data_IF_265083787625
#
_entry.id   IF_265083787625
#
_cell.length_a   1.000
_cell.length_b   1.000
_cell.length_c   1.000
_cell.angle_alpha   90.00
_cell.angle_beta   90.00
_cell.angle_gamma   90.00
#
_symmetry.space_group_name_H-M   'P 1'
#
loop_
_entity.id
_entity.type
_entity.pdbx_description
1 polymer ?
#
# COMPACT_ATOMS: atom_id res chain seq x y z
N UNK A 1 46.43 24.89 -70.36
CA UNK A 1 47.31 24.14 -70.99
C UNK A 1 46.39 22.96 -70.35
N UNK A 2 46.29 21.77 -71.03
CA UNK A 2 45.13 20.71 -71.07
C UNK A 2 46.49 19.69 -71.49
N UNK A 3 47.11 18.99 -70.72
CA UNK A 3 48.15 18.31 -70.76
C UNK A 3 47.03 16.72 -70.74
N UNK A 4 47.18 16.10 -71.98
CA UNK A 4 46.94 14.68 -72.31
C UNK A 4 47.64 13.64 -71.31
N UNK A 5 46.70 12.22 -71.24
CA UNK A 5 47.05 11.26 -70.24
C UNK A 5 48.43 10.55 -71.18
N UNK A 6 49.70 10.50 -70.27
CA UNK A 6 50.55 9.86 -70.43
C UNK A 6 51.10 8.18 -69.84
N UNK A 7 50.79 7.02 -70.92
CA UNK A 7 50.93 6.16 -69.70
C UNK A 7 52.32 5.99 -69.37
N UNK A 8 52.64 5.31 -68.18
CA UNK A 8 53.67 5.45 -68.10
C UNK A 8 54.62 3.94 -68.89
N UNK A 9 54.02 3.07 -69.23
CA UNK A 9 53.92 1.70 -69.83
C UNK A 9 53.35 1.74 -71.10
N UNK A 10 54.36 1.75 -72.01
CA UNK A 10 53.90 1.14 -73.70
C UNK A 10 52.49 0.09 -73.56
N UNK A 11 51.24 1.41 -73.74
CA UNK A 11 49.90 0.35 -74.23
C UNK A 11 49.42 0.74 -75.35
N UNK A 12 48.58 -0.35 -75.94
CA UNK A 12 48.02 -0.53 -77.25
C UNK A 12 46.70 0.59 -77.47
N UNK A 13 45.91 0.55 -76.13
CA UNK A 13 44.94 1.53 -76.51
C UNK A 13 45.42 2.33 -74.84
N UNK A 14 45.63 3.92 -75.59
CA UNK A 14 45.73 4.78 -74.22
C UNK A 14 44.44 4.94 -73.68
N UNK A 15 43.06 5.29 -74.15
CA UNK A 15 41.98 5.30 -73.28
C UNK A 15 41.68 4.69 -72.32
N UNK A 16 41.65 2.98 -72.47
CA UNK A 16 41.65 2.12 -71.46
C UNK A 16 42.45 1.93 -70.42
N UNK A 17 43.78 2.37 -70.92
CA UNK A 17 45.02 2.84 -70.45
C UNK A 17 44.23 3.91 -68.84
N UNK A 18 43.86 4.92 -69.59
CA UNK A 18 43.61 6.01 -68.44
C UNK A 18 42.55 5.56 -67.96
N UNK A 19 41.65 4.91 -68.32
CA UNK A 19 40.10 4.37 -67.35
C UNK A 19 40.82 3.69 -65.93
N UNK A 20 41.83 2.57 -66.36
CA UNK A 20 42.33 1.62 -65.33
C UNK A 20 43.14 1.99 -64.65
N UNK A 21 44.12 3.57 -65.16
CA UNK A 21 44.94 3.66 -64.18
C UNK A 21 44.23 4.89 -62.85
N UNK A 22 43.21 5.27 -63.06
CA UNK A 22 42.28 6.07 -62.85
C UNK A 22 41.48 5.31 -61.96
N UNK A 23 40.89 4.23 -61.87
CA UNK A 23 40.23 3.50 -61.13
C UNK A 23 41.02 2.74 -60.33
N UNK A 24 41.99 2.56 -60.46
CA UNK A 24 43.36 2.27 -59.72
C UNK A 24 43.65 3.01 -58.59
N UNK A 25 43.55 4.09 -59.26
CA UNK A 25 44.11 5.42 -58.07
C UNK A 25 42.75 5.68 -57.33
N UNK A 26 42.08 5.52 -57.64
CA UNK A 26 40.78 6.03 -56.84
C UNK A 26 41.01 4.36 -56.01
N UNK A 27 40.62 3.65 -56.49
CA UNK A 27 40.68 2.03 -55.00
C UNK A 27 42.07 2.63 -54.63
N UNK A 28 42.92 2.92 -54.79
CA UNK A 28 43.81 2.78 -53.87
C UNK A 28 43.44 3.92 -52.64
N UNK A 29 42.85 5.25 -53.46
CA UNK A 29 42.73 6.15 -52.49
C UNK A 29 41.61 5.87 -51.11
N UNK A 30 40.90 5.00 -51.81
CA UNK A 30 39.74 4.26 -50.91
C UNK A 30 40.43 3.42 -49.98
N UNK A 31 41.51 2.71 -50.53
CA UNK A 31 41.68 1.65 -49.48
C UNK A 31 42.38 2.57 -48.11
N UNK A 32 43.10 3.70 -48.86
CA UNK A 32 43.86 4.60 -47.55
C UNK A 32 42.98 5.34 -46.31
N UNK A 33 42.07 5.51 -47.36
CA UNK A 33 40.59 6.71 -46.52
C UNK A 33 39.80 5.24 -45.60
N UNK A 34 40.02 4.68 -45.72
CA UNK A 34 39.45 3.53 -45.42
C UNK A 34 40.23 2.78 -43.79
N UNK A 35 41.08 3.12 -44.39
CA UNK A 35 42.13 2.08 -43.49
C UNK A 35 42.49 2.58 -41.90
N UNK A 36 42.18 1.40 -40.96
CA UNK A 36 41.73 1.74 -39.63
C UNK A 36 42.96 1.28 -38.55
N UNK A 37 43.56 2.86 -37.79
CA UNK A 37 44.82 2.04 -37.38
C UNK A 37 44.40 0.41 -36.48
N UNK A 38 45.57 -0.12 -36.86
CA UNK A 38 45.78 -1.44 -35.80
C UNK A 38 45.37 -1.60 -34.46
N UNK A 39 45.87 -0.38 -33.87
CA UNK A 39 46.26 -0.45 -32.54
C UNK A 39 45.61 0.84 -32.07
N UNK A 40 44.81 0.15 -31.19
CA UNK A 40 43.62 2.03 -30.25
C UNK A 40 44.85 2.27 -29.14
N UNK A 41 45.17 3.68 -29.81
CA UNK A 41 45.51 4.63 -29.32
C UNK A 41 44.45 5.76 -27.64
N UNK A 42 43.92 5.00 -27.61
CA UNK A 42 42.61 6.23 -27.37
C UNK A 42 43.35 6.18 -25.87
N UNK A 43 43.03 6.89 -24.88
CA UNK A 43 42.91 6.94 -23.47
C UNK A 43 41.82 5.95 -22.66
N UNK A 44 41.86 5.51 -21.62
CA UNK A 44 41.03 4.75 -20.69
C UNK A 44 39.70 5.84 -20.44
N UNK A 45 39.11 5.62 -20.50
CA UNK A 45 37.62 6.44 -20.26
C UNK A 45 37.48 6.71 -18.54
N UNK A 46 37.63 8.08 -18.57
CA UNK A 46 37.31 8.83 -16.83
C UNK A 46 35.79 7.82 -16.84
N UNK A 47 36.22 6.76 -15.40
CA UNK A 47 35.44 6.81 -14.50
C UNK A 47 34.18 7.94 -14.19
N UNK A 48 32.94 7.16 -14.41
CA UNK A 48 31.84 8.54 -13.92
C UNK A 48 31.87 9.24 -12.67
N UNK A 49 32.55 8.32 -12.00
CA UNK A 49 32.53 8.94 -10.13
C UNK A 49 33.99 10.20 -10.17
N UNK A 50 34.81 10.04 -11.20
CA UNK A 50 36.14 11.10 -10.97
C UNK A 50 35.40 12.53 -11.44
N UNK A 51 34.38 11.94 -12.63
CA UNK A 51 34.01 13.54 -13.43
C UNK A 51 32.76 13.70 -12.26
N UNK A 52 31.99 12.99 -12.04
CA UNK A 52 31.07 13.71 -10.54
C UNK A 52 30.96 12.72 -9.46
N UNK A 53 31.09 13.74 -8.59
CA UNK A 53 30.84 13.35 -6.74
C UNK A 53 29.54 13.19 -6.64
N UNK A 54 29.13 11.73 -6.96
CA UNK A 54 27.57 11.37 -6.54
C UNK A 54 27.41 11.71 -5.56
N UNK A 55 28.22 11.01 -4.68
CA UNK A 55 27.43 11.24 -2.69
C UNK A 55 27.20 12.49 -2.46
N UNK A 56 27.88 13.61 -2.97
CA UNK A 56 27.90 15.35 -2.97
C UNK A 56 26.28 15.98 -3.43
N UNK A 57 26.17 14.94 -4.63
CA UNK A 57 25.11 15.47 -4.97
C UNK A 57 23.18 14.31 -4.46
N UNK A 58 23.52 13.59 -3.99
CA UNK A 58 23.03 12.66 -3.02
C UNK A 58 22.85 13.29 -2.19
N UNK A 59 23.84 13.54 -1.16
CA UNK A 59 23.18 14.69 0.15
C UNK A 59 22.58 15.95 -0.46
N UNK A 60 23.27 16.55 -1.33
CA UNK A 60 22.22 17.87 -1.98
C UNK A 60 20.97 17.37 -2.04
N UNK A 61 20.35 16.17 -2.66
CA UNK A 61 18.83 16.18 -2.84
C UNK A 61 18.28 15.84 -1.89
N UNK A 62 18.85 14.97 -0.53
CA UNK A 62 18.17 14.98 0.61
C UNK A 62 17.94 15.77 1.34
N UNK A 63 19.12 16.82 1.50
CA UNK A 63 18.72 18.09 2.10
C UNK A 63 17.75 18.98 1.29
N UNK A 64 17.61 18.69 0.10
CA UNK A 64 16.20 19.92 -0.75
C UNK A 64 15.08 19.04 -0.11
N UNK A 65 15.05 17.75 -0.03
CA UNK A 65 13.84 17.49 -0.07
C UNK A 65 13.65 17.86 1.55
N UNK A 66 14.60 17.88 2.19
CA UNK A 66 14.13 18.33 3.76
C UNK A 66 13.69 19.66 3.73
N UNK A 67 14.67 20.63 3.48
CA UNK A 67 13.91 22.30 3.02
C UNK A 67 12.77 22.21 2.49
N UNK A 68 11.96 21.31 1.45
CA UNK A 68 11.12 21.28 1.03
C UNK A 68 9.41 20.86 1.73
N UNK A 69 9.75 19.60 2.43
CA UNK A 69 8.92 19.40 3.65
C UNK A 69 8.60 20.08 4.64
N UNK A 70 9.94 20.73 5.12
CA UNK A 70 9.77 21.86 6.17
C UNK A 70 9.16 23.27 5.95
N UNK A 71 9.49 23.60 4.35
CA UNK A 71 8.75 25.11 4.04
C UNK A 71 7.44 24.42 3.51
N UNK A 72 6.94 23.31 3.12
CA UNK A 72 5.51 23.15 2.89
C UNK A 72 4.93 22.97 3.95
N UNK A 73 5.55 22.21 5.02
CA UNK A 73 4.69 22.28 6.77
C UNK A 73 4.41 23.74 7.25
N UNK A 74 5.32 24.66 6.85
CA UNK A 74 5.94 26.28 7.72
C UNK A 74 4.54 26.97 6.76
N UNK A 75 4.47 26.72 5.41
CA UNK A 75 3.59 27.48 4.88
C UNK A 75 2.10 26.85 5.24
N UNK A 76 1.96 25.77 5.29
CA UNK A 76 0.71 25.33 6.02
C UNK A 76 0.12 26.10 7.13
N UNK A 77 1.08 26.03 8.08
CA UNK A 77 1.05 26.53 9.36
C UNK A 77 0.75 28.48 9.49
N UNK A 78 1.45 28.73 8.30
CA UNK A 78 1.24 30.24 8.17
C UNK A 78 -0.04 30.39 7.70
N UNK A 79 -0.71 29.50 6.61
CA UNK A 79 -2.23 29.67 5.90
C UNK A 79 -2.81 29.26 6.68
N UNK A 80 -2.82 28.84 7.75
CA UNK A 80 -4.00 28.19 9.01
C UNK A 80 -3.34 29.72 10.27
N UNK A 81 -2.35 29.98 10.50
CA UNK A 81 -3.11 31.10 10.73
C UNK A 81 -3.51 32.54 10.39
N UNK A 82 -2.87 32.91 8.94
CA UNK A 82 -3.70 33.65 8.27
C UNK A 82 -5.28 33.78 8.23
N UNK A 83 -5.79 32.28 8.03
CA UNK A 83 -7.20 32.20 8.00
C UNK A 83 -7.96 32.11 9.52
N UNK A 84 -6.69 32.43 10.24
CA UNK A 84 -7.83 32.03 11.54
C UNK A 84 -8.00 33.89 12.02
N UNK A 85 -9.23 33.58 12.96
CA UNK A 85 -9.53 35.28 13.61
C UNK A 85 -8.31 35.50 14.58
N UNK A 86 -7.45 34.92 15.07
CA UNK A 86 -6.66 34.97 16.20
C UNK A 86 -7.52 34.79 17.29
N UNK A 87 -7.90 33.88 17.53
CA UNK A 87 -8.00 33.33 18.84
C UNK A 87 -7.14 32.32 19.21
N UNK A 88 -6.35 32.26 20.12
CA UNK A 88 -5.35 31.72 20.77
C UNK A 88 -5.90 31.19 21.93
N UNK A 89 -5.75 30.12 21.95
CA UNK A 89 -6.16 29.24 23.04
C UNK A 89 -4.83 28.73 24.02
N UNK A 90 -5.18 29.46 25.70
CA UNK A 90 -4.38 29.51 26.67
C UNK A 90 -4.23 27.84 27.20
N UNK A 91 -4.45 27.25 26.14
CA UNK A 91 -5.02 25.13 26.89
C UNK A 91 -3.75 24.87 26.08
N UNK A 92 -2.35 24.31 26.66
CA UNK A 92 -1.82 23.76 26.52
C UNK A 92 -1.50 22.06 27.08
N UNK A 93 -2.04 20.99 26.17
CA UNK A 93 -2.31 19.91 26.29
C UNK A 93 -1.00 19.37 26.35
N UNK A 94 -0.93 19.21 27.83
CA UNK A 94 0.46 18.39 28.58
C UNK A 94 -0.19 16.90 28.49
N UNK A 95 0.58 15.87 28.31
CA UNK A 95 0.02 14.62 28.54
C UNK A 95 0.29 14.32 29.92
N UNK A 96 -0.56 13.44 30.83
CA UNK A 96 -0.03 13.96 32.15
C UNK A 96 0.61 12.41 32.17
N UNK A 97 2.11 12.59 31.95
CA UNK A 97 2.84 11.86 32.67
C UNK A 97 2.97 10.90 33.65
N UNK A 98 2.92 9.83 33.86
CA UNK A 98 2.68 9.25 34.94
C UNK A 98 4.24 8.21 34.78
N UNK A 99 4.97 8.43 36.00
CA UNK A 99 6.21 7.34 36.20
C UNK A 99 5.53 6.19 36.03
N UNK A 100 4.61 5.64 36.19
CA UNK A 100 3.91 3.85 36.57
C UNK A 100 3.22 3.88 34.87
N UNK A 101 3.07 4.94 34.11
CA UNK A 101 2.19 5.00 33.13
C UNK A 101 2.68 3.63 32.12
N UNK A 102 4.13 3.03 32.33
CA UNK A 102 4.74 2.31 31.60
C UNK A 102 4.10 0.86 32.15
N UNK A 103 4.45 0.67 33.54
CA UNK A 103 4.05 -0.60 34.21
C UNK A 103 2.67 -0.81 34.76
N UNK A 104 2.06 0.38 33.99
CA UNK A 104 0.45 0.09 34.44
C UNK A 104 -0.19 -0.41 32.97
N UNK A 105 0.29 -0.05 32.03
CA UNK A 105 -0.01 -0.46 30.49
C UNK A 105 0.31 -1.97 30.29
N UNK A 106 1.84 -2.71 30.79
CA UNK A 106 2.42 -3.95 30.84
C UNK A 106 1.41 -5.24 31.39
N UNK A 107 1.10 -4.42 33.15
CA UNK A 107 0.10 -5.52 34.18
C UNK A 107 -1.32 -5.47 33.00
N UNK A 108 -1.80 -3.99 32.50
CA UNK A 108 -3.19 -4.36 31.73
C UNK A 108 -3.07 -5.16 30.67
N UNK A 109 -1.87 -5.57 29.88
CA UNK A 109 -1.98 -6.83 29.11
C UNK A 109 -1.38 -7.38 29.26
N UNK A 110 -0.99 -8.01 30.55
CA UNK A 110 -1.38 -9.16 31.22
C UNK A 110 -2.30 -9.26 31.80
N UNK A 111 -2.99 -8.76 32.44
CA UNK A 111 -4.36 -8.99 33.04
C UNK A 111 -5.55 -9.51 31.58
N UNK A 112 -5.19 -8.59 30.23
CA UNK A 112 -5.78 -8.80 29.15
C UNK A 112 -5.63 -10.62 28.65
N UNK A 113 -4.96 -10.69 28.65
CA UNK A 113 -4.04 -12.21 27.91
C UNK A 113 -4.63 -13.39 29.27
N UNK A 114 -4.42 -12.74 30.46
CA UNK A 114 -4.60 -13.83 31.33
C UNK A 114 -6.35 -13.83 31.18
N UNK A 115 -7.13 -13.10 31.01
CA UNK A 115 -9.03 -13.20 30.82
C UNK A 115 -9.13 -13.70 29.52
N UNK A 116 -8.61 -13.50 28.53
CA UNK A 116 -8.33 -14.10 27.22
C UNK A 116 -8.01 -15.82 27.42
N UNK A 117 -7.22 -16.10 27.77
CA UNK A 117 -7.32 -17.74 28.54
C UNK A 117 -8.50 -17.90 28.77
N UNK A 118 -8.54 -17.38 29.99
CA UNK A 118 -9.48 -17.39 30.92
C UNK A 118 -10.73 -18.23 29.96
N UNK A 119 -11.18 -17.11 29.30
CA UNK A 119 -12.48 -16.75 28.50
C UNK A 119 -12.43 -18.27 27.36
N UNK A 120 -11.36 -18.49 26.62
CA UNK A 120 -10.95 -19.82 25.58
C UNK A 120 -11.26 -20.60 26.59
N UNK A 121 -10.50 -20.80 27.65
CA UNK A 121 -10.89 -22.51 28.53
C UNK A 121 -12.35 -22.54 29.14
N UNK A 122 -13.34 -21.17 29.73
CA UNK A 122 -14.76 -21.49 29.60
C UNK A 122 -15.45 -21.70 28.55
N UNK A 123 -15.11 -21.03 27.55
CA UNK A 123 -15.75 -21.41 25.85
C UNK A 123 -15.50 -22.69 25.62
N UNK A 124 -14.18 -23.25 25.58
CA UNK A 124 -13.80 -24.97 25.07
C UNK A 124 -14.59 -25.79 26.04
N UNK A 125 -14.82 -25.50 27.24
CA UNK A 125 -15.26 -26.43 28.09
C UNK A 125 -16.95 -26.88 27.80
N UNK A 126 -17.22 -27.98 27.04
CA UNK A 126 -18.53 -28.31 26.81
C UNK A 126 -19.51 -28.24 27.94
N UNK A 127 -20.51 -28.29 27.98
CA UNK A 127 -21.38 -28.74 28.99
C UNK A 127 -21.34 -29.99 29.39
N UNK A 128 -20.77 -30.93 30.79
CA UNK A 128 -21.01 -32.13 30.84
C UNK A 128 -22.81 -32.29 30.94
N UNK A 129 -23.92 -31.69 31.25
CA UNK A 129 -25.16 -32.03 31.18
C UNK A 129 -25.50 -32.21 29.81
N UNK A 130 -25.41 -33.71 29.57
CA UNK A 130 -25.99 -34.44 28.58
C UNK A 130 -27.79 -33.72 28.35
N UNK A 131 -28.16 -32.69 28.09
CA UNK A 131 -29.28 -32.06 27.93
C UNK A 131 -30.53 -33.05 27.61
N UNK A 132 -30.03 -34.01 26.52
CA UNK A 132 -31.19 -34.88 25.82
C UNK A 132 -31.26 -35.74 27.05
N UNK A 133 -30.73 -36.68 27.99
CA UNK A 133 -31.16 -37.57 29.52
C UNK A 133 -31.79 -36.28 29.90
N UNK A 134 -31.73 -35.56 30.03
CA UNK A 134 -32.90 -34.67 30.86
C UNK A 134 -34.06 -34.37 30.61
N UNK A 135 -33.89 -33.93 29.28
CA UNK A 135 -35.29 -33.99 28.61
C UNK A 135 -36.07 -35.16 28.77
N UNK A 136 -35.80 -36.14 27.88
CA UNK A 136 -36.49 -37.29 28.56
C UNK A 136 -36.65 -37.86 29.68
N UNK A 137 -36.14 -37.83 30.54
CA UNK A 137 -36.22 -37.69 32.36
C UNK A 137 -37.06 -36.98 32.62
N UNK A 138 -37.35 -35.71 32.54
CA UNK A 138 -38.29 -34.57 32.19
C UNK A 138 -39.64 -35.35 31.63
N UNK A 139 -39.64 -35.27 30.40
CA UNK A 139 -40.62 -36.41 29.82
C UNK A 139 -41.00 -37.82 30.50
N UNK A 140 -40.07 -38.25 30.58
CA UNK A 140 -40.86 -39.78 32.01
C UNK A 140 -41.50 -39.05 32.75
N UNK A 141 -41.32 -38.44 33.73
CA UNK A 141 -41.76 -37.60 34.99
C UNK A 141 -43.45 -37.22 35.00
N UNK A 142 -42.96 -36.09 33.27
CA UNK A 142 -44.35 -35.72 33.13
C UNK A 142 -45.17 -36.93 32.81
N UNK A 143 -45.14 -38.03 31.66
CA UNK A 143 -45.86 -38.96 31.63
C UNK A 143 -46.44 -39.92 32.67
N UNK A 144 -45.62 -39.94 33.97
CA UNK A 144 -46.05 -40.72 34.81
C UNK A 144 -46.66 -39.60 35.96
N UNK A 145 -46.84 -38.23 35.74
CA UNK A 145 -47.26 -37.30 36.82
C UNK A 145 -48.28 -37.29 35.78
N UNK A 146 -49.06 -36.82 34.92
CA UNK A 146 -50.06 -37.52 33.85
C UNK A 146 -50.33 -38.84 34.40
N UNK A 147 -50.03 -39.38 34.15
CA UNK A 147 -50.74 -41.42 34.78
C UNK A 147 -51.25 -41.19 36.24
N UNK A 148 -50.48 -40.73 37.31
CA UNK A 148 -50.83 -40.76 38.29
C UNK A 148 -51.67 -39.56 38.79
N UNK A 149 -52.08 -38.74 38.10
CA UNK A 149 -53.00 -37.62 38.03
C UNK A 149 -54.56 -37.56 38.34
N UNK A 150 -55.37 -37.69 39.31
CA UNK A 150 -56.30 -37.93 39.27
C UNK A 150 -57.60 -37.06 38.37
N UNK A 151 -56.98 -36.31 37.62
CA UNK A 151 -57.65 -35.25 36.71
C UNK A 151 -56.85 -34.95 35.33
N UNK A 152 -57.11 -34.73 34.67
CA UNK A 152 -56.69 -34.47 33.20
C UNK A 152 -55.77 -32.83 33.26
N UNK A 153 -54.45 -32.89 33.58
CA UNK A 153 -53.67 -32.07 33.38
C UNK A 153 -53.94 -31.37 31.60
N UNK A 154 -55.20 -30.57 31.60
CA UNK A 154 -55.21 -29.96 29.90
C UNK A 154 -53.86 -29.26 29.92
N UNK A 155 -53.35 -28.84 28.71
CA UNK A 155 -52.36 -27.85 28.22
C UNK A 155 -52.92 -26.19 29.17
N UNK A 156 -51.87 -26.16 30.38
CA UNK A 156 -52.24 -24.49 30.86
C UNK A 156 -51.86 -23.52 29.88
N UNK A 157 -52.18 -23.26 28.95
CA UNK A 157 -52.12 -22.43 27.91
C UNK A 157 -52.91 -21.52 27.85
N UNK A 158 -53.05 -20.79 29.10
CA UNK A 158 -53.95 -19.94 29.38
C UNK A 158 -53.26 -18.71 30.51
N UNK A 159 -52.89 -17.70 30.06
CA UNK A 159 -52.67 -16.49 30.39
C UNK A 159 -50.51 -16.90 31.33
N UNK A 160 -49.75 -17.07 30.54
CA UNK A 160 -48.21 -16.09 30.76
C UNK A 160 -48.60 -14.97 30.74
N UNK A 161 -48.70 -14.48 31.89
CA UNK A 161 -48.60 -13.03 32.81
C UNK A 161 -47.18 -12.55 32.36
N UNK A 162 -46.53 -11.93 31.36
CA UNK A 162 -45.41 -11.40 30.80
C UNK A 162 -44.89 -10.73 32.49
N UNK A 163 -44.93 -11.02 33.63
CA UNK A 163 -44.27 -10.46 34.65
C UNK A 163 -42.83 -10.63 34.45
N UNK A 164 -42.53 -9.09 33.78
CA UNK A 164 -40.94 -8.82 33.53
C UNK A 164 -40.60 -8.04 35.29
N UNK A 165 -39.46 -8.90 35.25
CA UNK A 165 -38.79 -8.68 36.95
C UNK A 165 -37.77 -7.42 36.86
N UNK A 166 -37.80 -6.47 37.37
CA UNK A 166 -37.00 -5.13 36.96
C UNK A 166 -35.62 -5.69 37.91
N UNK A 167 -34.61 -6.21 37.57
CA UNK A 167 -33.42 -6.46 38.71
C UNK A 167 -32.88 -4.67 38.88
N UNK A 168 -33.54 -4.19 40.15
CA UNK A 168 -32.63 -3.17 40.51
C UNK A 168 -31.36 -3.06 40.34
N UNK A 169 -30.62 -2.49 39.32
CA UNK A 169 -29.09 -2.49 39.23
C UNK A 169 -28.70 -1.99 37.54
N UNK A 170 -29.70 -1.64 36.69
CA UNK A 170 -29.45 -0.91 35.62
C UNK A 170 -30.07 0.24 35.37
N UNK A 171 -29.13 1.56 35.76
CA UNK A 171 -29.22 2.32 34.98
C UNK A 171 -28.55 2.67 34.10
N UNK A 172 -29.46 2.89 32.34
CA UNK A 172 -28.87 3.68 31.80
C UNK A 172 -30.15 3.48 30.42
N UNK A 173 -30.69 4.63 31.10
CA UNK A 173 -31.38 5.35 29.78
C UNK A 173 -30.62 5.29 28.78
N UNK A 174 -30.64 4.84 27.67
CA UNK A 174 -31.37 5.22 26.32
C UNK A 174 -32.51 4.58 25.58
N UNK A 175 -33.82 4.84 24.70
CA UNK A 175 -34.28 4.48 24.10
C UNK A 175 -34.23 5.00 22.91
N UNK A 176 -33.71 4.49 21.92
CA UNK A 176 -33.56 4.50 20.60
C UNK A 176 -35.02 4.38 19.75
N UNK A 177 -35.43 5.42 19.28
CA UNK A 177 -36.63 5.13 18.55
C UNK A 177 -36.20 5.36 16.82
N UNK A 178 -36.12 4.21 16.33
CA UNK A 178 -36.10 4.07 14.97
C UNK A 178 -37.19 5.26 14.51
N UNK A 179 -36.88 5.76 12.89
CA UNK A 179 -37.62 6.10 11.55
C UNK A 179 -36.74 5.93 10.74
N UNK A 180 -37.51 5.00 9.92
CA UNK A 180 -37.13 4.95 8.80
C UNK A 180 -36.06 4.91 7.68
N UNK A 181 -35.58 3.40 7.34
CA UNK A 181 -35.07 2.75 5.95
C UNK A 181 -35.11 4.05 4.72
N UNK A 182 -34.24 3.71 4.37
CA UNK A 182 -33.89 3.85 2.69
C UNK A 182 -32.68 3.10 2.48
N UNK A 183 -33.75 2.32 1.57
CA UNK A 183 -32.52 1.15 0.55
C UNK A 183 -31.40 1.28 -0.36
N UNK A 184 -30.29 1.11 -0.52
CA UNK A 184 -29.63 0.30 -1.35
C UNK A 184 -28.61 0.02 -1.45
N UNK A 185 -28.05 -1.46 -2.27
CA UNK A 185 -26.93 -2.16 -2.39
C UNK A 185 -25.54 -1.77 -1.78
N UNK A 186 -25.30 -2.95 -1.49
CA UNK A 186 -23.88 -3.68 -2.01
C UNK A 186 -23.31 -3.58 -3.20
N UNK A 187 -22.33 -3.16 -3.54
CA UNK A 187 -21.50 -3.93 -4.77
C UNK A 187 -20.23 -3.03 -4.25
N UNK A 188 -19.64 -4.53 -4.52
CA UNK A 188 -17.78 -4.69 -3.77
C UNK A 188 -17.05 -3.88 -5.46
N UNK A 189 -16.33 -2.81 -4.67
CA UNK A 189 -15.21 -2.37 -5.98
C UNK A 189 -14.01 -2.04 -4.44
N UNK A 190 -13.05 -2.92 -4.38
CA UNK A 190 -11.88 -2.92 -3.69
C UNK A 190 -10.73 -4.17 -4.60
N UNK A 191 -10.94 -3.56 -5.78
CA UNK A 191 -10.11 -4.22 -7.07
C UNK A 191 -9.81 -2.42 -7.70
N UNK A 192 -9.42 -1.15 -7.41
CA UNK A 192 -9.00 -0.74 -8.46
C UNK A 192 -8.43 0.82 -8.30
N UNK A 193 -7.89 0.37 -6.74
CA UNK A 193 -6.80 1.15 -6.44
C UNK A 193 -5.59 1.40 -6.78
N UNK A 194 -5.26 -0.12 -6.92
CA UNK A 194 -3.68 -0.21 -7.85
C UNK A 194 -3.43 0.23 -9.11
N UNK A 195 -4.17 0.32 -9.60
CA UNK A 195 -4.31 0.47 -11.36
C UNK A 195 -3.98 1.97 -11.61
N UNK A 196 -4.36 2.65 -10.49
CA UNK A 196 -4.84 4.12 -10.87
C UNK A 196 -2.88 5.19 -10.96
N UNK A 197 -2.12 4.04 -9.74
CA UNK A 197 -0.83 4.57 -9.85
C UNK A 197 0.13 4.43 -11.13
N UNK A 198 -0.18 3.57 -11.66
CA UNK A 198 0.94 2.75 -12.83
C UNK A 198 0.46 3.96 -14.34
N UNK A 199 -0.73 4.34 -14.21
CA UNK A 199 -1.16 4.89 -15.36
C UNK A 199 -0.75 6.68 -15.89
N UNK A 200 -0.42 7.14 -14.06
CA UNK A 200 0.34 8.59 -14.26
C UNK A 200 1.48 8.47 -14.60
N UNK A 201 2.49 7.30 -14.63
CA UNK A 201 4.13 7.05 -14.60
C UNK A 201 3.86 6.98 -16.49
N UNK A 202 3.04 6.38 -17.04
CA UNK A 202 3.43 6.35 -18.41
C UNK A 202 3.10 7.77 -19.54
N UNK A 203 2.02 8.59 -19.27
CA UNK A 203 1.76 9.88 -19.72
C UNK A 203 2.84 10.43 -19.48
N UNK A 204 3.41 10.56 -18.46
CA UNK A 204 5.07 11.77 -18.53
C UNK A 204 6.25 11.07 -19.11
N UNK A 205 6.10 10.12 -20.26
CA UNK A 205 7.62 9.40 -20.64
C UNK A 205 7.17 10.04 -21.85
N UNK A 206 5.56 10.20 -22.67
CA UNK A 206 6.06 10.50 -24.10
C UNK A 206 5.77 12.23 -24.65
N UNK A 207 5.60 12.76 -23.52
CA UNK A 207 6.06 14.26 -23.75
C UNK A 207 7.28 14.59 -23.80
N UNK A 208 8.38 13.92 -23.75
CA UNK A 208 9.75 14.01 -23.55
C UNK A 208 10.61 13.36 -24.71
N UNK A 209 9.84 13.21 -25.91
CA UNK A 209 10.48 12.75 -26.86
C UNK A 209 9.76 13.24 -28.28
N UNK A 210 9.78 15.20 -28.39
CA UNK A 210 9.54 15.84 -29.43
C UNK A 210 10.47 16.57 -29.60
#
# INVERSE_FOLDING_TARGET
MHKSYQPLKPATNKYLQKKWDQTRYEEHRNKLSTARPIVDTKGIRTPAHVQLKLKKLQLQDERLVTIERDNRLLSSKLSDIVRSKGLVDHRNHYPERSLNAEKRRDELLQVANQNQAIYQRITARESDYRRQLWLDDWERVVRRHDDIARYPRAVANKQKSKRRVKFAGSDSGQSEKSSESNSYSDTNTDQEVEEEVEKKTEENKDTLNE
#
